data_IF_814623693792
#
_entry.id   IF_814623693792
#
_cell.length_a   1.000
_cell.length_b   1.000
_cell.length_c   1.000
_cell.angle_alpha   90.00
_cell.angle_beta   90.00
_cell.angle_gamma   90.00
#
_symmetry.space_group_name_H-M   'P 1'
#
loop_
_entity.id
_entity.type
_entity.pdbx_description
1 polymer ?
#
# COMPACT_ATOMS: atom_id res chain seq x y z
N UNK A 1 6.32 -10.25 10.38
CA UNK A 1 6.94 -9.83 9.14
C UNK A 1 6.56 -9.10 8.38
N UNK A 2 7.24 -8.74 7.79
CA UNK A 2 6.24 -6.88 7.29
C UNK A 2 5.66 -7.44 5.72
N UNK A 3 4.94 -7.18 5.75
CA UNK A 3 3.41 -6.74 4.52
C UNK A 3 4.30 -5.97 2.79
N UNK A 4 4.31 -7.06 1.88
CA UNK A 4 5.15 -6.39 0.66
C UNK A 4 4.16 -5.60 -0.55
N UNK A 5 2.82 -6.06 0.50
CA UNK A 5 1.55 -5.19 -0.37
C UNK A 5 2.13 -3.15 -0.53
N UNK A 6 2.84 -2.85 0.00
CA UNK A 6 3.02 -1.35 -0.07
C UNK A 6 3.93 -1.32 -0.95
N UNK A 7 4.80 -2.06 -1.53
CA UNK A 7 5.82 -1.87 -2.95
C UNK A 7 4.62 -1.63 -4.01
N UNK A 8 3.19 -1.97 -4.43
CA UNK A 8 2.48 -1.14 -5.13
C UNK A 8 1.71 0.11 -5.01
N UNK A 9 2.54 0.88 -3.86
CA UNK A 9 2.04 2.10 -4.18
C UNK A 9 2.70 2.92 -4.97
N UNK A 10 2.57 4.49 -5.04
CA UNK A 10 3.31 5.31 -5.64
C UNK A 10 4.72 5.50 -5.22
N UNK A 11 4.81 5.49 -3.92
CA UNK A 11 6.24 5.41 -3.26
C UNK A 11 7.24 4.24 -3.60
N UNK A 12 6.20 2.65 -3.18
CA UNK A 12 7.09 1.64 -3.59
C UNK A 12 7.37 1.53 -4.74
N UNK A 13 6.14 1.39 -6.08
CA UNK A 13 6.83 1.87 -7.66
C UNK A 13 8.36 3.19 -7.99
N UNK A 14 8.05 4.12 -7.43
CA UNK A 14 8.89 5.08 -8.06
C UNK A 14 10.12 4.37 -7.24
N UNK A 15 10.30 3.64 -6.13
CA UNK A 15 11.48 3.26 -5.09
C UNK A 15 12.04 2.00 -6.34
N UNK A 16 11.01 1.05 -6.65
CA UNK A 16 11.62 -0.25 -7.71
C UNK A 16 12.00 0.11 -8.94
N UNK A 17 11.08 1.40 -9.66
CA UNK A 17 11.91 2.27 -10.92
C UNK A 17 13.40 2.55 -11.10
N UNK A 18 13.48 3.44 -9.99
CA UNK A 18 14.68 3.74 -9.73
C UNK A 18 15.93 2.57 -9.47
N UNK A 19 15.47 1.31 -8.91
CA UNK A 19 16.26 0.29 -8.54
C UNK A 19 16.71 -0.27 -9.81
N UNK A 20 15.32 -0.09 -10.96
CA UNK A 20 15.65 -1.23 -12.09
C UNK A 20 16.16 -0.34 -12.69
N UNK A 21 16.72 1.56 -12.71
CA UNK A 21 17.87 2.41 -13.74
C UNK A 21 18.77 1.88 -13.34
N UNK A 22 18.96 1.55 -11.69
CA UNK A 22 20.25 1.23 -11.06
C UNK A 22 20.77 0.21 -11.51
N UNK A 23 19.73 -0.96 -11.88
CA UNK A 23 20.40 -2.26 -12.51
C UNK A 23 20.83 -2.15 -13.56
N UNK A 24 19.81 -1.29 -14.52
CA UNK A 24 20.28 -1.60 -16.19
C UNK A 24 21.49 -0.86 -16.20
N UNK A 25 22.11 0.42 -15.19
CA UNK A 25 23.14 0.71 -15.32
C UNK A 25 24.08 0.44 -14.69
N UNK A 26 24.17 -0.71 -14.93
CA UNK A 26 25.07 -1.98 -14.11
C UNK A 26 25.80 -1.57 -12.50
N UNK A 27 25.33 -0.68 -11.71
CA UNK A 27 25.49 0.05 -11.07
C UNK A 27 25.26 -0.74 -9.72
N UNK A 28 24.03 -1.54 -9.66
CA UNK A 28 23.62 -2.49 -8.77
C UNK A 28 23.58 -3.79 -8.89
N UNK A 29 23.42 -5.16 -8.60
CA UNK A 29 22.94 -6.44 -8.70
C UNK A 29 21.43 -6.54 -8.32
N UNK A 30 20.43 -6.81 -9.31
CA UNK A 30 19.25 -7.20 -8.73
C UNK A 30 19.17 -8.05 -7.51
N UNK A 31 20.42 -8.72 -6.89
CA UNK A 31 19.94 -8.97 -4.95
C UNK A 31 20.10 -8.14 -4.12
N UNK A 32 20.90 -6.85 -4.87
CA UNK A 32 21.25 -5.96 -4.10
C UNK A 32 19.65 -4.86 -3.84
N UNK A 33 18.92 -5.05 -5.17
CA UNK A 33 17.77 -4.37 -5.03
C UNK A 33 16.98 -4.90 -4.41
N UNK A 34 16.64 -6.43 -4.45
CA UNK A 34 15.29 -6.96 -3.41
C UNK A 34 15.90 -7.26 -1.83
N UNK A 35 17.46 -6.70 -1.10
CA UNK A 35 17.33 -6.33 -0.56
C UNK A 35 17.08 -5.40 0.26
N UNK A 36 17.37 -3.94 -0.94
CA UNK A 36 16.44 -2.69 -0.82
C UNK A 36 15.20 -2.62 -0.45
N UNK A 37 14.90 -3.46 -1.02
CA UNK A 37 12.81 -3.74 -0.97
C UNK A 37 12.72 -4.43 0.30
N UNK A 38 13.14 -5.01 0.71
CA UNK A 38 13.13 -5.87 2.25
C UNK A 38 13.16 -5.21 2.93
N UNK A 39 14.06 -3.97 2.72
CA UNK A 39 13.97 -3.19 4.22
C UNK A 39 13.40 -2.24 4.02
N UNK A 40 12.64 -1.32 2.78
CA UNK A 40 11.81 -0.59 2.67
C UNK A 40 10.56 -1.51 3.11
N UNK A 41 10.03 -2.39 2.71
CA UNK A 41 8.62 -3.32 3.98
C UNK A 41 9.05 -3.15 5.02
N UNK A 42 10.15 -3.54 5.60
CA UNK A 42 10.25 -3.17 7.22
C UNK A 42 10.25 -1.60 7.49
N UNK A 43 10.63 -0.85 6.85
CA UNK A 43 10.84 0.97 7.45
C UNK A 43 9.04 1.08 6.82
N UNK A 44 8.36 1.12 6.20
CA UNK A 44 7.19 1.77 5.58
C UNK A 44 6.06 0.93 6.97
N UNK A 45 6.42 -0.39 7.24
CA UNK A 45 5.18 -0.78 7.99
C UNK A 45 5.38 -0.30 9.58
N UNK A 46 6.49 -0.22 9.87
CA UNK A 46 6.48 0.42 10.65
C UNK A 46 6.55 1.97 11.37
N UNK A 47 6.97 2.59 9.91
CA UNK A 47 6.73 4.53 9.87
C UNK A 47 5.08 4.07 9.98
N UNK A 48 3.88 3.34 9.29
CA UNK A 48 2.67 3.65 9.46
C UNK A 48 2.06 3.53 11.08
N UNK A 49 2.80 2.31 11.20
CA UNK A 49 2.23 1.99 12.66
C UNK A 49 2.93 2.62 13.90
N UNK A 50 3.93 3.29 13.58
CA UNK A 50 4.64 4.26 14.88
C UNK A 50 4.31 6.03 14.47
N UNK A 51 4.17 5.99 13.55
CA UNK A 51 4.06 7.49 13.53
C UNK A 51 2.41 8.28 12.57
N UNK A 52 2.12 7.18 12.20
CA UNK A 52 0.16 8.16 11.61
C UNK A 52 -0.37 7.91 12.70
N UNK A 53 -1.05 8.77 13.05
CA UNK A 53 -1.92 8.93 14.08
C UNK A 53 -3.47 9.21 13.76
N UNK A 54 -3.87 9.84 12.32
CA UNK A 54 -5.22 10.34 11.70
C UNK A 54 -5.97 9.26 11.63
N UNK A 55 -7.18 9.74 12.10
CA UNK A 55 -8.42 8.54 11.52
C UNK A 55 -9.06 9.29 10.25
N UNK A 56 -9.45 8.23 9.31
CA UNK A 56 -10.67 8.53 7.88
C UNK A 56 -11.85 7.62 8.78
N UNK A 57 -12.44 8.04 8.33
CA UNK A 57 -14.44 7.08 7.85
C UNK A 57 -14.52 7.37 6.47
N UNK A 58 -14.94 6.27 6.18
CA UNK A 58 -15.65 6.27 5.01
C UNK A 58 -17.22 5.52 4.88
N UNK A 59 -17.94 5.78 3.85
CA UNK A 59 -19.11 5.06 3.34
C UNK A 59 -19.00 5.23 1.81
N UNK A 60 -19.51 4.25 1.36
CA UNK A 60 -19.89 3.85 -0.07
C UNK A 60 -20.68 2.66 -0.87
N UNK A 61 -21.06 2.53 -1.70
CA UNK A 61 -21.82 1.11 -1.89
C UNK A 61 -20.65 -0.22 -2.26
N UNK A 62 -20.84 -1.00 -1.70
CA UNK A 62 -20.12 -2.74 -2.08
C UNK A 62 -20.23 -3.06 -3.68
N UNK A 63 -19.27 -3.26 -4.50
CA UNK A 63 -19.64 -3.73 -5.97
C UNK A 63 -19.48 -5.07 -5.68
N UNK A 64 -18.53 -5.11 -5.31
CA UNK A 64 -17.23 -6.56 -5.20
C UNK A 64 -16.46 -6.64 -4.40
N UNK A 65 -16.70 -7.94 -3.52
CA UNK A 65 -15.60 -8.24 -2.44
C UNK A 65 -14.52 -9.96 -2.63
N UNK A 66 -13.78 -10.16 -2.08
CA UNK A 66 -13.15 -11.72 -2.24
C UNK A 66 -11.93 -11.44 -1.02
N UNK A 67 -12.12 -12.74 -0.52
CA UNK A 67 -11.11 -13.15 0.50
C UNK A 67 -10.26 -14.24 0.23
N UNK A 68 -9.28 -14.56 -0.07
CA UNK A 68 -7.86 -15.25 -0.52
C UNK A 68 -6.71 -15.24 0.53
N UNK A 69 -5.98 -16.19 0.75
CA UNK A 69 -4.51 -15.92 1.18
C UNK A 69 -4.62 -15.15 2.42
N UNK A 70 -5.75 -15.03 3.62
CA UNK A 70 -5.40 -13.84 4.62
C UNK A 70 -5.71 -12.10 3.88
N UNK A 71 -6.02 -12.06 2.44
CA UNK A 71 -5.96 -10.90 2.16
C UNK A 71 -7.50 -10.87 1.56
N UNK A 72 -8.21 -9.41 2.44
CA UNK A 72 -9.14 -8.87 2.05
C UNK A 72 -8.96 -8.21 0.41
N UNK A 73 -10.16 -8.27 -0.59
CA UNK A 73 -9.79 -6.73 -1.61
C UNK A 73 -11.18 -6.57 -1.81
N UNK A 74 -11.56 -5.77 -1.31
CA UNK A 74 -13.03 -5.04 -1.55
C UNK A 74 -12.94 -3.93 -3.18
N UNK A 75 -14.01 -4.09 -3.89
CA UNK A 75 -14.20 -2.79 -4.63
C UNK A 75 -14.95 -2.11 -4.27
N UNK A 76 -15.18 -0.68 -4.36
CA UNK A 76 -16.55 0.17 -4.07
C UNK A 76 -17.16 1.07 -4.97
N UNK A 77 -18.38 1.50 -5.48
CA UNK A 77 -18.83 2.38 -5.96
C UNK A 77 -19.01 3.53 -5.13
N UNK A 78 -19.11 4.65 -5.59
CA UNK A 78 -19.90 6.34 -5.18
C UNK A 78 -18.54 6.36 -3.70
N UNK A 79 -17.79 6.42 -3.43
CA UNK A 79 -17.43 5.90 -2.55
C UNK A 79 -17.19 7.52 -1.44
N UNK A 80 -17.80 8.03 -0.36
CA UNK A 80 -17.04 9.08 0.32
C UNK A 80 -16.10 9.02 1.42
N UNK A 81 -14.79 9.73 0.85
CA UNK A 81 -14.12 9.40 2.37
C UNK A 81 -14.20 10.74 3.44
N UNK A 82 -13.72 10.90 4.47
CA UNK A 82 -14.66 11.80 5.37
C UNK A 82 -13.04 11.87 6.58
N UNK A 83 -12.13 13.22 6.75
CA UNK A 83 -10.98 13.23 7.64
C UNK A 83 -12.02 14.35 8.47
N UNK A 84 -11.33 14.80 9.60
CA UNK A 84 -11.38 15.96 10.26
C UNK A 84 -11.95 17.00 9.70
N UNK A 85 -11.38 17.17 8.55
CA UNK A 85 -11.68 18.81 7.85
C UNK A 85 -11.81 18.70 6.59
N UNK A 86 -11.53 17.43 5.70
CA UNK A 86 -11.61 16.98 4.13
C UNK A 86 -12.56 15.80 4.40
N UNK A 87 -13.53 15.93 3.01
CA UNK A 87 -14.33 15.43 1.98
C UNK A 87 -13.72 15.27 1.29
N UNK A 88 -13.61 14.17 0.47
CA UNK A 88 -13.05 13.38 -0.61
C UNK A 88 -14.30 11.87 -1.02
N UNK A 89 -14.33 12.62 -2.18
CA UNK A 89 -15.51 11.82 -3.70
C UNK A 89 -15.03 10.87 -4.41
N UNK A 90 -14.90 9.40 -4.91
CA UNK A 90 -14.87 9.01 -5.65
C UNK A 90 -15.83 8.11 -6.11
N UNK A 91 -15.97 7.92 -7.66
CA UNK A 91 -16.56 6.75 -8.32
C UNK A 91 -16.83 5.80 -8.35
N UNK A 92 -15.10 5.16 -7.64
CA UNK A 92 -14.84 3.86 -7.67
C UNK A 92 -13.28 3.53 -6.71
N UNK A 93 -13.49 2.98 -5.87
CA UNK A 93 -12.06 2.38 -4.98
C UNK A 93 -12.08 0.98 -4.68
N UNK A 94 -10.93 0.71 -4.95
CA UNK A 94 -10.32 -0.87 -4.58
C UNK A 94 -9.58 -0.72 -3.39
N UNK A 95 -10.10 -1.14 -1.86
CA UNK A 95 -9.26 -1.60 -0.76
C UNK A 95 -8.19 -3.43 -0.88
N UNK A 96 -7.48 -2.90 -0.64
CA UNK A 96 -6.66 -4.06 -0.30
C UNK A 96 -5.90 -4.35 1.11
N UNK A 97 -6.15 -5.05 1.76
CA UNK A 97 -6.31 -5.24 3.45
C UNK A 97 -5.63 -6.47 3.84
N UNK A 98 -4.11 -6.93 4.16
CA UNK A 98 -3.79 -7.81 4.67
C UNK A 98 -4.41 -8.17 6.23
N UNK A 99 -4.62 -9.10 6.61
CA UNK A 99 -4.55 -9.45 8.08
C UNK A 99 -3.74 -8.84 9.23
N UNK A 100 -4.31 -8.07 9.79
CA UNK A 100 -3.61 -7.21 10.80
C UNK A 100 -3.11 -7.47 12.44
N UNK A 101 -3.54 -8.87 12.61
CA UNK A 101 -3.56 -9.57 13.87
C UNK A 101 -2.09 -10.15 13.68
N UNK A 102 -1.62 -9.87 15.11
CA UNK A 102 -0.22 -10.73 15.44
C UNK A 102 -0.67 -11.98 16.04
#
# INVERSE_FOLDING_TARGET
MAYQLYRNTTLGNSLQESLDELIQSQQITPQLALQVLLQFDKAINAALAQRVRNRVNFRGSLNTYRFCDNVWTFVLNDVEFREVTELVKVDKVKIVACDGKS
#
